data_IF_588855211049
#
_entry.id   IF_588855211049
#
_cell.length_a   1.000
_cell.length_b   1.000
_cell.length_c   1.000
_cell.angle_alpha   90.00
_cell.angle_beta   90.00
_cell.angle_gamma   90.00
#
_symmetry.space_group_name_H-M   'P 1'
#
loop_
_entity.id
_entity.type
_entity.pdbx_description
1 polymer ?
#
# COMPACT_ATOMS: atom_id res chain seq x y z
N UNK A 1 34.09 13.01 7.08
CA UNK A 1 34.83 14.16 6.12
C UNK A 1 35.76 14.83 7.21
N UNK A 2 35.27 16.11 8.02
CA UNK A 2 35.86 16.89 9.00
C UNK A 2 36.87 15.31 10.03
N UNK A 3 36.27 15.04 10.45
CA UNK A 3 37.03 13.63 11.84
C UNK A 3 38.10 13.31 10.62
N UNK A 4 38.20 13.06 9.53
CA UNK A 4 39.57 12.52 8.90
C UNK A 4 40.40 13.39 7.98
N UNK A 5 39.74 15.09 7.84
CA UNK A 5 40.92 15.96 7.37
C UNK A 5 41.76 16.25 7.84
N UNK A 6 43.12 16.95 7.76
CA UNK A 6 44.10 16.44 8.19
C UNK A 6 44.47 18.03 9.26
N UNK A 7 43.25 18.71 8.86
CA UNK A 7 43.26 20.21 9.19
C UNK A 7 42.60 20.44 9.85
N UNK A 8 42.70 21.56 11.11
CA UNK A 8 42.13 21.86 12.08
C UNK A 8 40.48 22.21 11.26
N UNK A 9 40.58 23.61 10.70
CA UNK A 9 40.08 24.07 9.78
C UNK A 9 39.60 23.42 8.47
N UNK A 10 38.59 22.86 7.92
CA UNK A 10 38.69 22.18 7.32
C UNK A 10 37.43 23.51 5.89
N UNK A 11 38.10 24.19 4.94
CA UNK A 11 37.49 24.28 4.10
C UNK A 11 36.34 23.51 3.05
N UNK A 12 35.36 23.47 2.81
CA UNK A 12 34.09 22.94 2.10
C UNK A 12 32.92 23.77 1.79
N UNK A 13 32.34 23.65 0.43
CA UNK A 13 31.21 24.06 0.07
C UNK A 13 30.16 22.76 0.02
N UNK A 14 28.79 23.16 0.36
CA UNK A 14 27.52 22.51 0.17
C UNK A 14 26.86 23.25 -0.65
N UNK A 15 27.02 22.59 -1.95
CA UNK A 15 25.99 23.01 -3.29
C UNK A 15 24.60 22.47 -3.60
N UNK A 16 23.88 22.83 -3.44
CA UNK A 16 22.18 22.68 -3.55
C UNK A 16 22.38 22.05 -5.25
N UNK A 17 21.75 20.70 -5.24
CA UNK A 17 21.29 20.35 -6.63
C UNK A 17 20.24 19.80 -6.56
N UNK A 18 19.85 20.28 -8.50
CA UNK A 18 17.68 19.42 -8.44
C UNK A 18 17.87 18.29 -8.77
N UNK A 19 19.18 17.71 -8.39
CA UNK A 19 19.25 16.00 -8.57
C UNK A 19 18.42 16.13 -7.65
N UNK A 20 17.18 14.94 -7.85
CA UNK A 20 16.39 13.92 -6.81
C UNK A 20 17.09 12.45 -6.45
N UNK A 21 17.02 12.40 -4.93
CA UNK A 21 16.64 11.40 -4.49
C UNK A 21 16.03 10.24 -5.10
N UNK A 22 15.53 9.05 -4.47
CA UNK A 22 14.98 8.28 -4.23
C UNK A 22 13.12 8.88 -4.00
N UNK A 23 12.27 8.32 -5.05
CA UNK A 23 10.94 8.99 -4.75
C UNK A 23 10.33 7.52 -4.03
N UNK A 24 9.64 8.50 -3.10
CA UNK A 24 8.82 7.87 -1.89
C UNK A 24 7.13 8.69 -2.19
N UNK A 25 6.28 7.64 -1.90
CA UNK A 25 4.49 7.79 -1.86
C UNK A 25 3.86 6.59 -1.80
N UNK A 26 2.59 8.00 -1.77
CA UNK A 26 1.84 6.63 -1.21
C UNK A 26 1.05 5.59 -2.16
N UNK A 27 0.92 4.49 -1.57
CA UNK A 27 0.18 3.21 -2.21
C UNK A 27 1.57 2.59 -3.32
N UNK A 28 1.35 1.30 -3.67
CA UNK A 28 1.85 0.66 -5.09
C UNK A 28 1.12 0.65 -6.16
N UNK A 29 1.73 -0.08 -7.42
CA UNK A 29 1.05 -0.45 -8.75
C UNK A 29 2.26 -1.32 -8.70
N UNK A 30 1.78 -2.51 -9.49
CA UNK A 30 2.37 -3.58 -9.50
C UNK A 30 1.49 -4.86 -10.77
N UNK A 31 2.20 -5.99 -11.27
CA UNK A 31 1.19 -6.83 -12.15
C UNK A 31 1.51 -7.87 -11.64
N UNK A 32 0.33 -8.67 -11.67
CA UNK A 32 0.37 -9.81 -11.04
C UNK A 32 0.38 -11.02 -12.33
N UNK A 33 1.36 -12.40 -11.84
CA UNK A 33 2.04 -13.47 -12.29
C UNK A 33 1.43 -13.52 -13.27
N UNK A 34 -0.67 -13.57 -13.16
CA UNK A 34 -1.42 -14.34 -14.24
C UNK A 34 -2.46 -13.53 -14.18
N UNK A 35 -2.98 -13.55 -15.72
CA UNK A 35 -4.34 -12.43 -15.41
C UNK A 35 -5.31 -13.64 -15.39
N UNK A 36 -6.72 -13.00 -14.58
CA UNK A 36 -7.55 -13.24 -13.75
C UNK A 36 -8.80 -12.53 -14.15
N UNK A 37 -9.88 -13.05 -13.73
CA UNK A 37 -11.31 -11.78 -13.45
C UNK A 37 -11.18 -11.32 -12.52
N UNK A 38 -12.24 -10.04 -12.22
CA UNK A 38 -12.14 -9.23 -11.05
C UNK A 38 -12.50 -10.16 -10.56
N UNK A 39 -13.73 -10.69 -10.21
CA UNK A 39 -14.54 -11.61 -9.12
C UNK A 39 -13.32 -12.72 -8.82
N UNK A 40 -12.48 -13.47 -9.52
CA UNK A 40 -11.53 -14.22 -9.42
C UNK A 40 -10.11 -13.30 -8.27
N UNK A 41 -9.84 -12.04 -8.94
CA UNK A 41 -9.21 -10.85 -7.89
C UNK A 41 -9.62 -10.67 -6.74
N UNK A 42 -11.02 -10.47 -6.81
CA UNK A 42 -11.67 -10.15 -5.58
C UNK A 42 -11.65 -11.33 -4.33
N UNK A 43 -11.80 -12.15 -4.51
CA UNK A 43 -11.71 -13.75 -4.08
C UNK A 43 -10.20 -13.64 -3.67
N UNK A 44 -9.07 -13.69 -4.89
CA UNK A 44 -7.62 -13.10 -4.19
C UNK A 44 -7.26 -12.30 -3.39
N UNK A 45 -8.16 -11.15 -3.11
CA UNK A 45 -7.97 -10.41 -2.48
C UNK A 45 -8.19 -10.95 -0.96
N UNK A 46 -9.90 -11.17 -1.05
CA UNK A 46 -10.01 -11.90 0.42
C UNK A 46 -9.46 -12.52 1.02
N UNK A 47 -8.57 -13.96 0.36
CA UNK A 47 -7.77 -14.82 0.55
C UNK A 47 -6.68 -14.09 1.18
N UNK A 48 -6.16 -13.07 0.53
CA UNK A 48 -4.75 -12.83 0.88
C UNK A 48 -4.60 -11.95 1.78
N UNK A 49 -6.02 -11.04 1.87
CA UNK A 49 -5.87 -10.02 3.37
C UNK A 49 -6.59 -10.64 4.41
N UNK A 50 -7.29 -11.88 4.45
CA UNK A 50 -7.41 -11.97 5.11
C UNK A 50 -8.89 -11.83 5.76
N UNK A 51 -9.93 -11.69 4.76
CA UNK A 51 -11.50 -10.60 5.17
C UNK A 51 -12.47 -11.91 4.61
N UNK A 52 -13.25 -11.27 5.20
CA UNK A 52 -14.90 -12.20 5.20
C UNK A 52 -15.39 -11.85 3.81
N UNK A 53 -15.35 -10.51 3.54
CA UNK A 53 -16.03 -10.05 2.45
C UNK A 53 -15.84 -8.62 1.52
N UNK A 54 -15.52 -8.37 0.73
CA UNK A 54 -15.15 -7.55 -0.29
C UNK A 54 -16.54 -6.47 -1.08
N UNK A 55 -16.59 -5.39 -1.22
CA UNK A 55 -17.29 -4.94 -1.97
C UNK A 55 -16.43 -4.33 -3.60
N UNK A 56 -17.16 -4.37 -4.65
CA UNK A 56 -16.69 -4.28 -5.85
C UNK A 56 -17.46 -3.35 -7.06
N UNK A 57 -16.50 -2.97 -7.59
CA UNK A 57 -17.15 -1.64 -8.13
C UNK A 57 -16.61 -1.77 -9.87
N UNK A 58 -16.92 -2.16 -10.75
CA UNK A 58 -16.61 -3.00 -12.03
C UNK A 58 -17.84 -4.22 -12.44
N UNK A 59 -16.97 -4.38 -13.76
CA UNK A 59 -17.35 -5.93 -14.51
C UNK A 59 -16.80 -7.04 -13.87
N UNK A 60 -17.38 -8.14 -12.86
CA UNK A 60 -16.53 -9.02 -12.91
C UNK A 60 -16.09 -9.96 -13.57
N UNK A 61 -16.61 -10.00 -14.87
CA UNK A 61 -15.69 -10.44 -15.98
C UNK A 61 -14.40 -9.92 -16.54
N UNK A 62 -14.49 -8.37 -16.06
CA UNK A 62 -13.45 -7.91 -16.96
C UNK A 62 -11.90 -8.69 -16.24
N UNK A 63 -11.10 -8.76 -17.97
CA UNK A 63 -9.79 -8.92 -17.05
C UNK A 63 -8.57 -8.24 -16.23
N UNK A 64 -7.60 -8.57 -15.36
CA UNK A 64 -7.16 -8.07 -14.95
C UNK A 64 -5.81 -8.04 -14.46
N UNK A 65 -4.85 -7.29 -14.90
CA UNK A 65 -3.37 -7.98 -14.31
C UNK A 65 -2.60 -6.68 -14.00
N UNK A 66 -3.03 -5.32 -14.04
CA UNK A 66 -2.33 -4.26 -13.31
C UNK A 66 -3.28 -3.48 -12.33
N UNK A 67 -2.66 -3.99 -10.92
CA UNK A 67 -3.12 -3.48 -9.83
C UNK A 67 -2.77 -2.53 -9.36
N UNK A 68 -2.94 -1.52 -8.59
CA UNK A 68 -2.71 -0.28 -7.94
C UNK A 68 -3.25 -0.69 -6.61
N UNK A 69 -2.41 -0.53 -5.28
CA UNK A 69 -3.23 -0.82 -3.87
C UNK A 69 -2.53 0.54 -3.18
N UNK A 70 -3.34 0.92 -2.15
CA UNK A 70 -3.44 1.84 -1.05
C UNK A 70 -3.95 1.48 -0.19
N UNK A 71 -3.44 1.43 1.31
CA UNK A 71 -4.19 1.29 2.49
C UNK A 71 -5.04 1.91 2.88
N UNK A 72 -6.16 2.16 4.08
CA UNK A 72 -6.63 2.82 4.59
C UNK A 72 -8.17 3.69 3.20
N UNK A 73 -8.33 5.22 3.32
CA UNK A 73 -8.49 5.50 2.78
C UNK A 73 -8.35 6.52 1.26
N UNK A 74 -8.25 5.91 0.51
CA UNK A 74 -7.22 6.12 -0.85
C UNK A 74 -8.78 6.64 -2.02
N UNK A 75 -9.69 7.50 -1.56
CA UNK A 75 -10.73 7.70 -2.30
C UNK A 75 -10.01 8.99 -2.90
N UNK A 76 -8.78 9.80 -2.77
CA UNK A 76 -8.32 11.04 -3.19
C UNK A 76 -7.49 10.46 -4.67
N UNK A 77 -7.08 8.84 -4.62
CA UNK A 77 -5.99 8.83 -5.86
C UNK A 77 -6.20 7.45 -6.68
N UNK A 78 -7.49 7.37 -7.18
CA UNK A 78 -8.08 6.61 -7.81
C UNK A 78 -7.95 7.36 -9.96
N UNK A 79 -8.15 8.56 -9.58
CA UNK A 79 -7.22 8.92 -10.98
C UNK A 79 -5.63 8.79 -10.86
N UNK A 80 -5.09 8.81 -10.06
CA UNK A 80 -3.60 8.81 -10.37
C UNK A 80 -3.49 7.16 -10.35
N UNK A 81 -4.25 6.25 -9.60
CA UNK A 81 -4.14 4.66 -9.98
C UNK A 81 -4.90 4.42 -11.53
N UNK A 82 -5.20 4.82 -12.41
CA UNK A 82 -5.86 4.83 -13.53
C UNK A 82 -4.86 5.70 -14.41
N UNK A 83 -4.59 6.84 -14.21
CA UNK A 83 -3.45 7.32 -14.67
C UNK A 83 -1.96 6.14 -15.21
N UNK A 84 -2.40 5.96 -14.74
CA UNK A 84 -0.52 4.82 -14.17
C UNK A 84 -1.15 3.47 -14.95
N UNK A 85 -1.93 3.17 -15.29
CA UNK A 85 -2.62 1.87 -15.92
C UNK A 85 -2.99 1.32 -14.99
N UNK A 86 -3.67 1.60 -13.87
CA UNK A 86 -4.38 0.42 -13.04
C UNK A 86 -5.59 -0.41 -13.73
N UNK A 87 -5.44 -1.14 -13.89
CA UNK A 87 -7.14 -2.40 -14.44
C UNK A 87 -7.93 -2.43 -13.18
N UNK A 88 -7.15 -2.34 -12.09
CA UNK A 88 -8.15 -2.84 -10.49
C UNK A 88 -7.55 -1.94 -9.57
N UNK A 89 -8.08 -1.01 -8.90
CA UNK A 89 -7.29 -0.37 -7.20
C UNK A 89 -7.92 -0.74 -6.22
N UNK A 90 -7.13 -1.41 -5.48
CA UNK A 90 -7.60 -1.79 -4.01
C UNK A 90 -7.61 -0.78 -3.09
N UNK A 91 -8.25 -0.33 -2.12
CA UNK A 91 -8.44 0.31 -1.04
C UNK A 91 -9.61 0.35 -0.31
N UNK A 92 -9.61 0.95 0.88
CA UNK A 92 -10.73 0.83 2.03
C UNK A 92 -11.33 2.07 1.78
N UNK A 93 -12.43 2.38 2.30
CA UNK A 93 -13.18 3.37 2.86
C UNK A 93 -13.90 3.86 0.97
N UNK A 94 -14.06 3.14 0.50
CA UNK A 94 -15.03 4.02 -0.99
C UNK A 94 -15.48 4.15 -0.75
N UNK A 95 -16.04 5.60 -0.77
CA UNK A 95 -17.63 6.92 -0.85
C UNK A 95 -18.56 5.96 -2.38
N UNK A 96 -19.35 6.30 -2.04
CA UNK A 96 -20.72 6.02 -2.68
C UNK A 96 -20.15 7.28 -4.48
N UNK A 97 -20.07 8.12 -4.42
CA UNK A 97 -19.91 8.96 -5.24
C UNK A 97 -18.30 8.94 -5.86
N UNK A 98 -17.84 8.70 -5.26
CA UNK A 98 -15.91 8.68 -5.76
C UNK A 98 -15.97 6.98 -6.70
N UNK A 99 -17.16 6.27 -6.48
CA UNK A 99 -16.88 5.04 -6.59
C UNK A 99 -17.79 5.25 -7.70
N UNK A 100 -18.80 6.09 -8.23
CA UNK A 100 -19.27 6.42 -9.50
C UNK A 100 -18.29 7.11 -10.54
N UNK A 101 -17.10 7.79 -9.84
CA UNK A 101 -16.46 8.96 -10.77
C UNK A 101 -15.70 7.62 -11.47
N UNK A 102 -15.13 6.65 -10.59
CA UNK A 102 -14.29 5.44 -10.76
C UNK A 102 -14.72 4.27 -12.06
N UNK A 103 -16.27 4.35 -11.70
CA UNK A 103 -16.77 4.05 -12.94
C UNK A 103 -17.04 4.72 -14.24
N UNK A 104 -17.11 5.78 -14.34
CA UNK A 104 -17.23 6.84 -15.17
C UNK A 104 -15.59 6.46 -15.83
N UNK A 105 -14.36 6.91 -15.64
CA UNK A 105 -12.78 6.54 -16.09
C UNK A 105 -13.01 5.17 -16.42
N UNK A 106 -13.46 3.99 -16.27
CA UNK A 106 -13.51 2.88 -16.19
C UNK A 106 -12.10 2.14 -15.36
N UNK A 107 -12.12 2.70 -14.02
CA UNK A 107 -11.59 1.96 -13.24
C UNK A 107 -12.59 0.45 -12.09
N UNK A 108 -12.01 -0.33 -12.07
CA UNK A 108 -12.46 -1.03 -11.64
C UNK A 108 -11.95 -1.24 -10.16
N UNK A 109 -12.61 -0.85 -8.76
CA UNK A 109 -12.53 -1.59 -7.31
C UNK A 109 -12.27 -2.42 -6.63
N UNK A 110 -11.27 -2.96 -6.19
CA UNK A 110 -12.18 -3.95 -4.85
C UNK A 110 -12.20 -3.07 -3.64
N UNK A 111 -12.49 -2.97 -2.47
CA UNK A 111 -12.53 -2.76 -1.04
C UNK A 111 -13.11 -3.69 -0.07
N UNK A 112 -11.79 -4.04 0.44
CA UNK A 112 -11.44 -4.79 1.80
C UNK A 112 -11.70 -4.40 2.74
N UNK A 113 -12.21 -3.30 2.88
CA UNK A 113 -12.07 -2.20 4.19
C UNK A 113 -10.97 -1.29 4.61
N UNK A 114 -10.53 -0.52 5.31
CA UNK A 114 -9.90 0.12 6.13
C UNK A 114 -8.84 -0.83 6.67
N UNK A 115 -9.24 -2.06 7.52
CA UNK A 115 -8.56 -2.72 8.51
C UNK A 115 -7.64 -3.52 7.74
N UNK A 116 -7.75 -3.89 6.65
CA UNK A 116 -6.71 -4.43 6.00
C UNK A 116 -4.95 -3.88 5.88
N UNK A 117 -5.02 -2.75 6.64
CA UNK A 117 -4.20 -2.06 7.02
C UNK A 117 -3.23 -3.08 8.36
N UNK A 118 -4.17 -3.68 8.87
CA UNK A 118 -3.32 -4.58 10.11
C UNK A 118 -2.20 -5.24 9.57
N UNK A 119 -1.94 -6.10 8.66
CA UNK A 119 -0.99 -6.22 8.19
C UNK A 119 0.58 -5.61 8.88
N UNK A 120 0.09 -4.44 9.01
CA UNK A 120 1.14 -3.63 9.20
C UNK A 120 2.00 -3.81 10.86
N UNK A 121 0.97 -4.55 11.40
CA UNK A 121 1.30 -4.88 12.97
C UNK A 121 2.69 -5.88 12.83
N UNK A 122 1.97 -7.23 12.12
CA UNK A 122 3.52 -7.74 12.07
C UNK A 122 4.57 -7.53 11.38
N UNK A 123 4.42 -6.70 10.12
CA UNK A 123 5.41 -6.38 9.64
C UNK A 123 6.15 -5.13 10.10
N UNK A 124 5.95 -4.18 10.82
CA UNK A 124 6.65 -3.27 11.59
C UNK A 124 7.39 -4.05 12.88
N UNK A 125 6.54 -5.14 13.60
CA UNK A 125 7.27 -5.62 14.34
C UNK A 125 8.53 -7.13 13.66
N UNK A 126 8.34 -7.16 12.68
CA UNK A 126 9.50 -7.79 11.80
C UNK A 126 10.44 -7.11 11.80
N UNK A 127 10.54 -6.10 11.45
CA UNK A 127 11.16 -4.56 10.68
C UNK A 127 12.09 -4.43 11.86
N UNK A 128 11.31 -4.27 13.11
CA UNK A 128 11.79 -3.91 14.58
C UNK A 128 12.72 -4.36 15.15
N UNK A 129 12.36 -5.87 14.97
CA UNK A 129 13.17 -7.39 16.06
C UNK A 129 14.34 -7.19 14.84
N UNK A 130 14.55 -7.03 13.36
CA UNK A 130 15.30 -7.43 12.71
C UNK A 130 16.71 -6.38 12.89
N UNK A 131 16.03 -4.71 13.03
CA UNK A 131 16.69 -3.72 13.59
C UNK A 131 17.36 -4.15 14.65
N UNK A 132 16.62 -4.44 15.64
CA UNK A 132 16.89 -4.65 16.88
C UNK A 132 18.18 -5.91 17.46
N UNK A 133 18.14 -6.98 16.50
CA UNK A 133 18.96 -8.11 16.43
C UNK A 133 20.52 -7.62 16.05
N UNK A 134 20.55 -6.35 14.94
CA UNK A 134 21.22 -6.51 14.02
C UNK A 134 22.65 -5.51 15.16
N UNK A 135 21.89 -4.50 16.05
CA UNK A 135 22.42 -3.77 17.18
C UNK A 135 22.86 -4.13 18.63
N UNK A 136 22.11 -5.84 18.86
CA UNK A 136 22.66 -6.48 19.92
C UNK A 136 21.63 -5.66 20.92
N UNK A 137 20.27 -5.34 20.73
CA UNK A 137 19.44 -5.02 21.49
C UNK A 137 18.93 -5.91 22.39
N UNK A 138 18.57 -6.19 23.62
CA UNK A 138 17.51 -6.75 24.09
C UNK A 138 15.98 -6.27 23.96
N UNK A 139 15.45 -6.32 22.99
CA UNK A 139 13.97 -5.71 23.61
C UNK A 139 12.95 -6.90 22.52
N UNK A 140 11.91 -6.69 22.83
CA UNK A 140 10.96 -7.59 22.42
C UNK A 140 9.43 -6.79 21.91
N UNK A 141 9.27 -7.10 20.68
CA UNK A 141 8.49 -6.39 19.70
C UNK A 141 7.34 -7.20 19.70
N UNK A 142 5.62 -6.83 20.30
CA UNK A 142 4.52 -7.80 20.55
C UNK A 142 3.62 -7.24 19.75
N UNK A 143 3.44 -7.55 18.26
CA UNK A 143 2.27 -7.52 17.59
C UNK A 143 0.97 -7.37 18.61
N UNK A 144 0.13 -6.79 18.04
CA UNK A 144 -1.89 -7.00 18.81
C UNK A 144 -2.26 -8.15 18.02
N UNK A 145 -3.11 -8.87 18.62
CA UNK A 145 -3.75 -9.87 18.06
C UNK A 145 -5.14 -10.01 17.89
N UNK A 146 -5.79 -8.20 18.09
CA UNK A 146 -7.01 -8.52 18.42
C UNK A 146 -7.22 -7.87 17.28
N UNK A 147 -8.59 -8.32 16.54
CA UNK A 147 -9.22 -7.81 15.40
C UNK A 147 -10.00 -6.53 15.87
N UNK A 148 -9.90 -5.78 15.22
CA UNK A 148 -10.18 -3.98 15.40
C UNK A 148 -11.45 -3.93 14.35
N UNK A 149 -11.47 -4.68 12.93
CA UNK A 149 -12.40 -3.96 12.68
C UNK A 149 -13.55 -4.06 13.04
N UNK A 150 -14.36 -2.56 12.95
CA UNK A 150 -15.05 -2.29 13.39
C UNK A 150 -16.90 -2.91 12.55
N UNK A 151 -16.53 -3.07 11.41
CA UNK A 151 -17.14 -4.04 10.64
C UNK A 151 -17.59 -5.37 10.37
N UNK A 152 -19.34 -5.57 10.86
CA UNK A 152 -19.07 -7.17 10.17
C UNK A 152 -20.32 -7.59 9.28
N UNK A 153 -19.52 -7.80 8.63
CA UNK A 153 -20.83 -8.35 7.15
C UNK A 153 -21.89 -9.49 7.31
N UNK A 154 -23.00 -8.82 7.13
CA UNK A 154 -24.04 -9.87 7.15
C UNK A 154 -24.65 -10.56 6.08
#
# INVERSE_FOLDING_TARGET
>A
MIKAHPYEEVAYDLYRLDNKGEVLGLGKIGSLAYEMTLEEFAEHVKRTLDVDRVRVVGNLNTTVKKVAVLGGDGNKYFTTAKFKGADVYVTGDMYYHTAHDAMMIGLNIVDPGHNVEKVMKQGVATVLSNMCQERKLDVTFIPSKLNTDPFTFV
#
